data_IF_823323734813
#
_entry.id   IF_823323734813
#
_cell.length_a   1.000
_cell.length_b   1.000
_cell.length_c   1.000
_cell.angle_alpha   90.00
_cell.angle_beta   90.00
_cell.angle_gamma   90.00
#
_symmetry.space_group_name_H-M   'P 1'
#
loop_
_entity.id
_entity.type
_entity.pdbx_description
1 polymer ?
#
# COMPACT_ATOMS: atom_id res chain seq x y z
N UNK A 1 3.58 29.69 18.69
CA UNK A 1 4.16 29.33 17.61
C UNK A 1 3.77 27.92 16.35
N UNK A 2 3.55 28.52 15.31
CA UNK A 2 2.93 28.08 14.43
C UNK A 2 3.82 26.60 14.38
N UNK A 3 3.65 25.40 14.31
CA UNK A 3 4.28 24.26 13.91
C UNK A 3 4.63 24.20 12.93
N UNK A 4 5.50 24.19 12.69
CA UNK A 4 5.96 23.92 11.47
C UNK A 4 5.42 24.14 10.38
N UNK A 5 4.78 24.65 9.29
CA UNK A 5 3.69 23.80 8.48
C UNK A 5 4.02 23.06 7.95
N UNK A 6 5.36 22.69 7.74
CA UNK A 6 5.75 21.68 7.30
C UNK A 6 5.90 19.96 7.99
N UNK A 7 5.93 20.39 9.05
CA UNK A 7 5.08 19.02 9.91
C UNK A 7 3.84 18.93 9.35
N UNK A 8 2.76 20.07 9.31
CA UNK A 8 1.48 19.48 8.93
C UNK A 8 1.32 19.46 8.21
N UNK A 9 2.15 19.47 6.81
CA UNK A 9 1.85 19.17 5.64
C UNK A 9 2.26 18.01 5.61
N UNK A 10 3.52 17.37 6.60
CA UNK A 10 3.52 16.00 6.00
C UNK A 10 2.90 15.09 6.43
N UNK A 11 1.91 15.21 8.01
CA UNK A 11 1.24 14.61 8.30
C UNK A 11 -0.43 14.51 7.80
N UNK A 12 -1.01 15.54 7.43
CA UNK A 12 -2.03 16.06 7.16
C UNK A 12 -2.22 16.11 5.86
N UNK A 13 -3.06 14.94 5.58
CA UNK A 13 -3.45 14.87 4.10
C UNK A 13 -4.17 15.80 3.65
N UNK A 14 -4.64 16.51 2.10
CA UNK A 14 -5.51 17.00 2.29
C UNK A 14 -6.91 16.05 2.22
N UNK A 15 -7.79 17.42 2.56
CA UNK A 15 -9.30 16.81 2.88
C UNK A 15 -9.78 15.75 1.40
N UNK A 16 -9.50 16.07 0.66
CA UNK A 16 -9.38 15.12 -0.74
C UNK A 16 -8.99 13.59 -1.10
N UNK A 17 -7.66 13.70 -0.37
CA UNK A 17 -6.63 12.88 -0.31
C UNK A 17 -7.44 12.04 0.93
N UNK A 18 -8.00 12.49 2.10
CA UNK A 18 -8.20 11.58 3.49
C UNK A 18 -9.87 10.87 3.04
N UNK A 19 -10.54 11.81 2.22
CA UNK A 19 -11.47 10.99 2.02
C UNK A 19 -11.08 9.88 0.96
N UNK A 20 -10.02 9.27 0.18
CA UNK A 20 -9.89 8.45 -0.31
C UNK A 20 -9.40 7.48 0.10
N UNK A 21 -8.67 7.69 1.19
CA UNK A 21 -8.03 6.77 2.50
C UNK A 21 -9.13 6.09 2.81
N UNK A 22 -9.70 6.81 3.21
CA UNK A 22 -10.99 6.51 4.26
C UNK A 22 -12.08 5.38 2.90
N UNK A 23 -12.07 5.91 1.72
CA UNK A 23 -13.27 5.27 1.02
C UNK A 23 -12.41 3.53 0.52
N UNK A 24 -11.25 3.55 0.75
CA UNK A 24 -10.17 2.53 0.33
C UNK A 24 -10.20 1.57 1.58
N UNK A 25 -10.21 2.39 2.71
CA UNK A 25 -10.27 1.60 3.84
C UNK A 25 -11.79 0.94 4.59
N UNK A 26 -12.77 1.44 3.99
CA UNK A 26 -14.00 0.84 4.02
C UNK A 26 -14.48 -0.44 2.89
N UNK A 27 -13.31 -0.57 1.86
CA UNK A 27 -13.37 -1.83 1.49
C UNK A 27 -12.86 -3.11 1.88
N UNK A 28 -13.81 -4.27 1.41
CA UNK A 28 -13.54 -5.62 1.58
C UNK A 28 -11.98 -5.79 1.71
N UNK A 29 -11.45 -7.11 2.89
CA UNK A 29 -10.13 -6.91 1.97
C UNK A 29 -9.66 -7.72 0.65
N UNK A 30 -10.73 -8.47 -0.01
CA UNK A 30 -10.14 -9.11 -1.24
C UNK A 30 -10.65 -7.99 -2.24
N UNK A 31 -11.51 -6.80 -1.97
CA UNK A 31 -11.64 -5.45 -3.11
C UNK A 31 -10.55 -4.64 -2.91
N UNK A 32 -9.95 -4.68 -1.86
CA UNK A 32 -8.44 -3.94 -1.30
C UNK A 32 -7.71 -4.01 -2.43
N UNK A 33 -7.33 -5.60 -2.23
CA UNK A 33 -6.49 -6.06 -2.94
C UNK A 33 -6.75 -6.16 -4.83
N UNK A 34 -8.06 -6.24 -5.02
CA UNK A 34 -8.48 -6.02 -6.53
C UNK A 34 -8.03 -4.77 -6.86
N UNK A 35 -8.39 -3.63 -5.95
CA UNK A 35 -8.33 -2.18 -6.02
C UNK A 35 -6.67 -2.29 -6.62
N UNK A 36 -5.91 -2.68 -5.96
CA UNK A 36 -4.46 -2.26 -6.29
C UNK A 36 -3.72 -2.96 -7.37
N UNK A 37 -4.33 -3.83 -8.19
CA UNK A 37 -4.38 -4.87 -9.05
C UNK A 37 -5.12 -3.68 -10.66
N UNK A 38 -6.51 -2.93 -10.46
CA UNK A 38 -6.77 -2.06 -11.07
C UNK A 38 -5.54 -0.63 -11.37
N UNK A 39 -5.50 -0.46 -10.09
CA UNK A 39 -4.79 0.93 -10.73
C UNK A 39 -3.61 0.95 -10.62
N UNK A 40 -2.96 -0.22 -10.31
CA UNK A 40 -1.52 -0.45 -11.05
C UNK A 40 -1.58 -0.40 -12.77
N UNK A 41 -2.91 -1.22 -12.82
CA UNK A 41 -2.92 -1.50 -14.17
C UNK A 41 -3.01 -0.18 -15.25
N UNK A 42 -4.18 0.64 -14.34
CA UNK A 42 -4.41 2.29 -15.22
C UNK A 42 -3.26 3.05 -15.27
N UNK A 43 -2.33 2.97 -13.83
CA UNK A 43 -2.03 4.26 -13.47
C UNK A 43 0.13 4.16 -13.01
N UNK A 44 -0.22 2.41 -13.58
CA UNK A 44 1.34 2.12 -13.04
C UNK A 44 2.60 2.98 -13.32
N UNK A 45 2.45 3.36 -14.70
CA UNK A 45 3.35 4.10 -15.08
C UNK A 45 3.79 5.62 -14.74
N UNK A 46 2.81 6.32 -14.43
CA UNK A 46 2.40 7.50 -13.62
C UNK A 46 2.81 8.04 -12.20
N UNK A 47 2.77 6.68 -11.33
CA UNK A 47 2.76 6.36 -9.43
C UNK A 47 3.91 5.62 -9.31
N UNK A 48 4.71 4.91 -10.50
CA UNK A 48 6.19 3.99 -9.97
C UNK A 48 6.36 4.68 -8.81
N UNK A 49 6.26 4.31 -7.85
CA UNK A 49 6.97 4.97 -6.54
C UNK A 49 8.48 4.71 -6.28
N UNK A 50 9.19 4.74 -7.14
CA UNK A 50 10.37 4.32 -6.94
C UNK A 50 11.25 4.44 -8.33
N UNK A 51 12.58 4.67 -8.37
CA UNK A 51 13.38 4.01 -9.48
C UNK A 51 13.24 2.54 -9.69
N UNK A 52 13.88 2.67 -11.16
CA UNK A 52 14.34 1.10 -11.63
C UNK A 52 14.42 0.33 -11.07
N UNK A 53 15.63 0.88 -10.38
CA UNK A 53 16.56 -0.28 -9.72
C UNK A 53 15.46 -0.32 -7.69
N UNK A 54 14.34 -0.10 -7.81
CA UNK A 54 13.47 -0.27 -6.76
C UNK A 54 13.18 -1.32 -6.82
N UNK A 55 12.68 -2.22 -8.11
CA UNK A 55 12.31 -3.56 -7.83
C UNK A 55 13.94 -4.66 -7.80
N UNK A 56 15.01 -4.22 -6.97
CA UNK A 56 15.85 -5.04 -6.98
C UNK A 56 15.29 -5.86 -5.49
N UNK A 57 15.37 -6.99 -5.35
CA UNK A 57 14.83 -8.27 -4.61
C UNK A 57 15.89 -7.90 -2.93
N UNK A 58 16.64 -7.14 -3.53
CA UNK A 58 17.27 -6.93 -2.04
C UNK A 58 16.58 -6.56 -0.68
N UNK A 59 15.58 -5.31 -1.58
CA UNK A 59 15.56 -4.28 -0.90
C UNK A 59 13.98 -4.78 -0.03
N UNK A 60 13.69 -6.25 0.10
CA UNK A 60 12.66 -6.97 0.53
C UNK A 60 12.90 -8.80 0.56
N UNK A 61 14.03 -9.47 0.18
CA UNK A 61 14.10 -10.81 0.12
C UNK A 61 12.61 -11.41 0.63
N UNK A 62 12.23 -10.99 1.06
CA UNK A 62 11.00 -12.24 1.54
C UNK A 62 10.10 -11.72 0.72
N UNK A 63 10.05 -10.72 0.50
CA UNK A 63 8.16 -10.52 -0.43
C UNK A 63 8.58 -10.02 -1.72
N UNK A 64 10.19 -10.14 -2.10
CA UNK A 64 10.18 -9.94 -3.59
C UNK A 64 11.12 -11.25 -4.22
N UNK A 65 11.57 -12.21 -3.05
CA UNK A 65 12.20 -13.30 -3.34
C UNK A 65 11.39 -15.04 -2.70
N UNK A 66 11.29 -15.06 -1.78
CA UNK A 66 11.04 -16.53 -1.38
C UNK A 66 9.82 -15.98 -2.00
N UNK A 67 9.01 -15.07 -1.25
CA UNK A 67 6.77 -15.08 -1.76
C UNK A 67 6.63 -15.62 -3.41
N UNK A 68 7.71 -15.01 -4.18
CA UNK A 68 6.82 -15.59 -5.84
C UNK A 68 7.47 -17.32 -5.78
N UNK A 69 8.12 -18.07 -5.11
CA UNK A 69 8.50 -18.98 -5.11
C UNK A 69 7.37 -19.63 -4.39
N UNK A 70 6.35 -19.28 -4.11
CA UNK A 70 4.96 -20.30 -2.99
C UNK A 70 3.64 -19.97 -4.33
N UNK A 71 3.43 -21.21 -3.70
CA UNK A 71 1.98 -21.50 -5.09
C UNK A 71 1.08 -20.50 -4.41
N UNK A 72 0.46 -20.34 -5.75
CA UNK A 72 -1.01 -19.24 -5.55
C UNK A 72 -2.07 -19.09 -4.23
N UNK A 73 -2.16 -19.81 -3.68
CA UNK A 73 -3.21 -19.85 -2.66
C UNK A 73 -2.19 -19.66 -1.23
N UNK A 74 -1.07 -19.78 -1.15
CA UNK A 74 -0.43 -19.04 -0.19
C UNK A 74 0.09 -17.77 -0.49
N UNK A 75 0.39 -17.54 -1.50
CA UNK A 75 0.45 -16.28 -2.24
C UNK A 75 -0.81 -15.43 -1.76
N UNK A 76 -2.08 -15.48 -2.16
CA UNK A 76 -2.96 -15.01 -2.23
C UNK A 76 -3.07 -15.13 -0.51
N UNK A 77 -3.02 -16.04 0.21
CA UNK A 77 -3.08 -15.73 2.02
C UNK A 77 -2.30 -14.96 2.57
N UNK A 78 -1.23 -14.80 2.36
CA UNK A 78 -0.09 -13.79 2.86
C UNK A 78 -0.70 -12.13 1.87
N UNK A 79 -1.16 -12.40 0.85
CA UNK A 79 -1.48 -10.58 0.63
C UNK A 79 -3.08 -10.27 1.26
N UNK A 80 -3.83 -11.56 1.44
CA UNK A 80 -4.52 -11.03 2.80
C UNK A 80 -4.37 -10.59 4.27
N UNK A 81 -3.05 -11.21 4.52
CA UNK A 81 -2.79 -11.61 6.00
C UNK A 81 -2.19 -9.77 5.93
N UNK A 82 -1.50 -9.51 4.74
CA UNK A 82 -0.74 -7.78 5.43
C UNK A 82 -1.94 -7.06 5.11
N UNK A 83 -3.18 -6.81 4.25
CA UNK A 83 -4.02 -6.21 3.93
C UNK A 83 -4.89 -6.14 5.60
N UNK A 84 -4.92 -7.56 5.93
CA UNK A 84 -5.81 -7.29 7.50
C UNK A 84 -4.56 -6.98 8.58
N UNK A 85 -3.31 -7.18 8.11
CA UNK A 85 -2.78 -6.55 9.46
C UNK A 85 -2.51 -7.47 10.54
N UNK A 86 -2.95 -8.57 10.10
CA UNK A 86 -2.48 -9.91 10.41
C UNK A 86 -0.72 -10.40 11.50
N UNK A 87 -0.63 -10.83 12.27
CA UNK A 87 0.73 -11.10 12.99
C UNK A 87 1.22 -12.88 12.55
N UNK A 88 1.61 -12.30 11.29
CA UNK A 88 2.54 -13.34 10.63
C UNK A 88 3.60 -12.94 10.10
N UNK A 89 4.48 -13.75 9.82
CA UNK A 89 5.61 -14.13 9.51
C UNK A 89 5.68 -12.93 8.22
N UNK A 90 5.50 -13.04 7.19
CA UNK A 90 5.73 -12.52 6.18
C UNK A 90 4.36 -10.54 5.99
N UNK A 91 3.50 -10.75 7.00
CA UNK A 91 3.35 -9.73 7.56
C UNK A 91 4.20 -8.48 8.23
N UNK A 92 4.86 -9.52 9.17
CA UNK A 92 5.46 -8.70 9.79
C UNK A 92 6.93 -8.03 9.17
N UNK A 93 7.39 -8.73 7.87
CA UNK A 93 8.32 -8.58 7.10
C UNK A 93 8.23 -6.86 6.43
N UNK A 94 6.85 -7.32 5.92
CA UNK A 94 5.98 -6.02 4.88
C UNK A 94 6.05 -4.98 5.87
N UNK A 95 5.75 -5.10 7.30
CA UNK A 95 5.56 -3.76 8.05
C UNK A 95 6.59 -3.52 8.68
N UNK A 96 8.50 -3.99 8.32
CA UNK A 96 9.00 -3.72 9.20
C UNK A 96 9.71 -2.75 7.76
N UNK A 97 9.20 -2.64 6.58
CA UNK A 97 9.82 -2.10 5.48
C UNK A 97 9.23 -0.67 5.62
N UNK A 98 10.28 0.54 5.07
CA UNK A 98 9.78 2.08 4.62
C UNK A 98 8.86 2.23 3.82
N UNK A 99 7.88 2.76 3.88
CA UNK A 99 6.79 3.41 2.60
C UNK A 99 6.82 3.11 1.28
N UNK A 100 7.93 3.48 1.22
CA UNK A 100 8.30 3.51 -0.58
C UNK A 100 8.71 1.70 -0.63
N UNK A 101 9.17 1.71 -0.16
CA UNK A 101 9.92 -0.23 -0.38
C UNK A 101 8.48 -0.92 0.00
N UNK A 102 7.64 -0.78 0.70
CA UNK A 102 6.03 -1.19 0.97
C UNK A 102 5.47 -1.31 -0.56
N UNK A 103 5.31 0.00 -0.94
CA UNK A 103 5.01 0.55 -2.12
C UNK A 103 5.27 -0.76 -3.41
N UNK A 104 7.00 -0.88 -3.64
CA UNK A 104 7.60 -1.47 -4.50
C UNK A 104 6.72 -2.92 -4.11
N UNK A 105 6.77 -3.43 -2.94
CA UNK A 105 6.17 -4.50 -3.33
C UNK A 105 4.63 -4.87 -4.00
N UNK A 106 3.85 -4.31 -3.50
CA UNK A 106 2.88 -4.01 -4.41
C UNK A 106 2.97 -3.74 -5.74
N UNK A 107 3.77 -3.00 -6.42
CA UNK A 107 4.19 -2.28 -7.58
C UNK A 107 4.37 -4.11 -8.36
N UNK A 108 5.66 -4.24 -7.94
CA UNK A 108 6.12 -5.55 -8.22
C UNK A 108 5.33 -7.04 -8.21
N UNK A 109 4.35 -6.85 -7.73
CA UNK A 109 3.22 -8.17 -7.19
C UNK A 109 2.65 -7.90 -8.50
N UNK A 110 1.86 -6.72 -8.83
CA UNK A 110 1.24 -6.46 -9.66
C UNK A 110 1.76 -6.57 -11.23
N UNK A 111 2.74 -6.07 -11.35
CA UNK A 111 3.81 -6.65 -12.44
C UNK A 111 4.11 -8.06 -13.11
N UNK A 112 3.95 -8.71 -11.73
CA UNK A 112 4.23 -10.52 -12.24
C UNK A 112 3.13 -10.90 -11.84
N UNK A 113 1.53 -10.29 -11.85
CA UNK A 113 0.35 -10.73 -12.00
C UNK A 113 0.09 -12.03 -13.00
N UNK A 114 -0.09 -13.06 -12.62
CA UNK A 114 -0.02 -13.84 -13.59
C UNK A 114 0.99 -14.66 -14.70
N UNK A 115 2.10 -14.06 -13.84
CA UNK A 115 3.29 -14.80 -13.97
C UNK A 115 3.57 -15.66 -12.49
N UNK A 116 4.93 -15.07 -11.80
CA UNK A 116 5.58 -15.53 -10.16
C UNK A 116 4.37 -14.97 -9.57
N UNK A 117 3.21 -14.52 -9.82
CA UNK A 117 2.53 -14.25 -8.33
C UNK A 117 0.85 -14.29 -9.00
N UNK A 118 -0.13 -14.57 -7.97
CA UNK A 118 -1.32 -15.26 -8.48
C UNK A 118 -2.28 -14.42 -9.22
N UNK A 119 -2.69 -14.64 -10.38
CA UNK A 119 -3.55 -13.27 -11.00
C UNK A 119 -5.16 -13.19 -10.21
N UNK A 120 -5.59 -12.16 -11.01
CA UNK A 120 -6.90 -12.11 -10.52
C UNK A 120 -7.59 -13.87 -11.11
N UNK A 121 -9.17 -13.32 -10.59
CA UNK A 121 -9.82 -14.39 -11.23
C UNK A 121 -10.37 -14.27 -12.60
N UNK A 122 -10.74 -15.36 -13.30
CA UNK A 122 -10.74 -14.47 -14.75
C UNK A 122 -12.13 -14.08 -15.19
N UNK A 123 -13.63 -14.61 -14.18
CA UNK A 123 -14.51 -13.45 -14.00
C UNK A 123 -14.75 -12.44 -12.90
N UNK A 124 -13.96 -12.04 -12.20
CA UNK A 124 -13.70 -11.03 -11.41
C UNK A 124 -14.52 -9.65 -11.79
N UNK A 125 -15.20 -9.17 -11.47
CA UNK A 125 -16.02 -7.57 -11.95
C UNK A 125 -15.43 -6.80 -10.88
N UNK A 126 -14.95 -5.45 -11.39
CA UNK A 126 -14.60 -4.47 -9.97
C UNK A 126 -16.06 -4.42 -9.57
N UNK A 127 -16.02 -4.46 -8.51
CA UNK A 127 -17.05 -3.43 -7.59
C UNK A 127 -17.66 -2.21 -7.83
N UNK A 128 -18.89 -1.53 -7.50
CA UNK A 128 -19.24 0.15 -7.67
C UNK A 128 -18.36 0.99 -6.84
N UNK A 129 -17.82 -0.06 -5.17
CA UNK A 129 -16.99 0.84 -4.72
C UNK A 129 -15.93 1.05 -5.32
N UNK A 130 -15.11 -0.33 -6.01
CA UNK A 130 -13.82 0.01 -6.25
C UNK A 130 -13.88 1.15 -7.92
N UNK A 131 -14.77 1.08 -8.58
CA UNK A 131 -15.00 1.94 -9.46
C UNK A 131 -15.14 3.22 -8.91
N UNK A 132 -15.82 3.77 -7.99
CA UNK A 132 -15.76 5.01 -7.21
C UNK A 132 -14.67 5.22 -7.41
N UNK A 133 -13.94 4.68 -6.36
CA UNK A 133 -12.40 4.65 -5.81
C UNK A 133 -11.67 5.18 -6.49
N UNK A 134 -11.66 4.57 -8.28
CA UNK A 134 -10.75 4.74 -9.54
C UNK A 134 -10.50 6.06 -9.81
N UNK A 135 -12.18 6.55 -9.87
CA UNK A 135 -12.84 8.00 -10.23
C UNK A 135 -11.94 8.85 -9.00
N UNK A 136 -12.12 9.01 -7.84
CA UNK A 136 -11.56 9.62 -6.92
C UNK A 136 -10.35 9.74 -7.16
N UNK A 137 -9.24 8.92 -7.34
CA UNK A 137 -7.80 8.85 -7.49
C UNK A 137 -7.56 9.49 -8.52
N UNK A 138 -8.48 9.71 -9.81
CA UNK A 138 -7.88 10.57 -10.48
C UNK A 138 -8.03 11.77 -11.00
N UNK A 139 -8.83 12.16 -9.90
CA UNK A 139 -9.07 13.42 -9.82
C UNK A 139 -8.22 14.27 -8.77
N UNK A 140 -7.38 13.27 -8.05
CA UNK A 140 -6.20 13.55 -7.01
C UNK A 140 -4.66 14.68 -7.91
N UNK A 141 -4.11 15.45 -7.67
CA UNK A 141 -3.19 15.90 -8.27
C UNK A 141 -1.84 14.70 -8.29
N UNK A 142 -0.95 14.59 -8.46
CA UNK A 142 0.33 13.58 -8.67
C UNK A 142 0.55 13.51 -7.34
N UNK A 143 0.75 14.42 -6.70
CA UNK A 143 1.73 14.44 -4.95
C UNK A 143 0.08 14.53 -4.29
N UNK A 144 -1.15 14.39 -4.30
CA UNK A 144 -2.34 13.61 -3.52
C UNK A 144 -2.38 12.23 -4.00
N UNK A 145 -1.91 11.45 -5.56
CA UNK A 145 -2.01 10.48 -5.19
C UNK A 145 -0.85 9.50 -4.75
N UNK A 146 0.39 9.83 -4.42
CA UNK A 146 1.56 9.37 -3.88
C UNK A 146 1.75 9.85 -2.63
N UNK A 147 0.91 10.56 -1.75
CA UNK A 147 0.63 10.33 -0.63
C UNK A 147 -0.31 9.85 -0.14
N UNK A 148 -1.31 9.33 -0.82
CA UNK A 148 -2.27 8.36 -0.80
C UNK A 148 -1.81 7.25 -0.61
N UNK A 149 -1.39 6.68 -1.53
CA UNK A 149 -0.21 5.42 -2.15
C UNK A 149 0.54 5.05 -0.74
N UNK A 150 1.34 5.72 -0.26
CA UNK A 150 2.03 5.75 0.80
C UNK A 150 1.28 5.55 2.14
N UNK A 151 -0.06 6.23 1.68
CA UNK A 151 -1.08 5.85 3.50
C UNK A 151 -1.56 5.14 3.59
N UNK A 152 -1.84 4.64 2.47
CA UNK A 152 -2.66 3.15 2.40
C UNK A 152 -1.24 1.61 2.76
N UNK A 153 -0.55 1.84 1.90
CA UNK A 153 0.24 1.04 2.21
C UNK A 153 1.02 1.00 3.59
N UNK A 154 1.28 2.02 4.06
CA UNK A 154 1.76 2.43 5.43
C UNK A 154 0.92 1.53 6.04
N UNK A 155 -0.45 1.44 6.17
CA UNK A 155 -1.84 1.23 7.09
C UNK A 155 -1.83 -0.49 7.24
N UNK A 156 -0.81 -1.04 6.39
CA UNK A 156 -1.13 -2.34 6.13
C UNK A 156 0.53 -3.52 6.99
N UNK A 157 0.34 -4.39 6.98
CA UNK A 157 1.15 -5.03 7.34
C UNK A 157 1.53 -4.93 8.82
N UNK A 158 1.92 -6.05 10.05
CA UNK A 158 2.16 -6.37 11.30
C UNK A 158 3.18 -5.18 11.63
N UNK A 159 3.26 -5.21 12.78
CA UNK A 159 4.40 -4.67 13.43
C UNK A 159 3.90 -4.05 14.88
N UNK A 160 4.63 -3.93 16.24
CA UNK A 160 4.66 -3.79 17.43
C UNK A 160 4.89 -2.04 17.41
N UNK A 161 4.95 -1.55 17.08
CA UNK A 161 5.16 -0.31 16.89
C UNK A 161 4.16 0.67 16.23
N UNK A 162 3.67 1.46 16.91
CA UNK A 162 2.15 2.06 16.82
C UNK A 162 2.63 3.10 15.53
N UNK A 163 1.66 2.99 14.83
CA UNK A 163 1.60 3.79 13.61
C UNK A 163 1.86 5.00 13.61
N UNK A 164 2.66 5.51 12.34
CA UNK A 164 3.14 6.94 12.63
C UNK A 164 2.21 7.78 12.90
N UNK A 165 0.96 7.90 12.42
CA UNK A 165 0.09 8.82 12.84
C UNK A 165 0.32 9.47 14.56
N UNK A 166 0.11 8.32 15.20
CA UNK A 166 -0.21 8.16 16.66
C UNK A 166 1.68 8.88 17.59
N UNK A 167 2.73 8.20 16.49
CA UNK A 167 3.96 9.43 16.99
C UNK A 167 4.20 10.59 16.44
N UNK A 168 3.55 10.72 15.21
CA UNK A 168 3.08 11.79 14.78
C UNK A 168 2.86 12.85 16.09
N UNK A 169 1.65 12.86 16.61
CA UNK A 169 1.17 13.70 17.99
C UNK A 169 2.47 13.66 18.86
N UNK A 170 2.28 12.83 19.03
CA UNK A 170 4.03 12.22 20.00
C UNK A 170 5.07 12.48 19.35
N UNK A 171 5.68 12.97 18.66
CA UNK A 171 6.71 12.98 17.99
C UNK A 171 7.68 13.59 19.00
N UNK A 172 7.02 14.43 19.50
CA UNK A 172 7.99 14.81 20.84
C UNK A 172 8.32 14.08 21.55
N UNK A 173 7.51 12.98 22.02
CA UNK A 173 7.76 12.50 22.99
C UNK A 173 8.30 11.19 22.61
N UNK A 174 8.40 11.17 21.64
CA UNK A 174 9.82 9.60 20.82
C UNK A 174 11.03 10.14 21.31
N UNK A 175 11.09 11.45 20.82
CA UNK A 175 12.18 11.70 21.43
C UNK A 175 12.70 11.97 22.44
N UNK A 176 12.32 11.46 23.66
CA UNK A 176 12.61 11.79 24.78
C UNK A 176 13.89 10.74 25.17
#
# INVERSE_FOLDING_TARGET
MIPDENTIKTQALSDETQKVVQAFEALNTDDKLAWFYYVYKKMGDSITPAAPQGTDPELAPKLLGDYLQLDDDKQLAIMREIVERKDTEYSRAYGALKENNQLMVWYTWSQEMGNTVVDMPADYKASQPINDLMGQIEGLDFEGQISMFRTIASNMGYTDVKPIASQAETGKTASL
#
